data_IF_855235978732
#
_entry.id   IF_855235978732
#
_cell.length_a   1.000
_cell.length_b   1.000
_cell.length_c   1.000
_cell.angle_alpha   90.00
_cell.angle_beta   90.00
_cell.angle_gamma   90.00
#
_symmetry.space_group_name_H-M   'P 1'
#
loop_
_entity.id
_entity.type
_entity.pdbx_description
1 polymer ?
#
# COMPACT_ATOMS: atom_id res chain seq x y z
N UNK A 1 -3.24 22.77 -7.04
CA UNK A 1 -2.44 22.63 -7.02
C UNK A 1 -2.04 22.02 -5.40
N UNK A 2 -1.95 20.72 -5.23
CA UNK A 2 -1.12 19.62 -5.64
C UNK A 2 -1.70 18.19 -6.02
N UNK A 3 -1.15 17.65 -6.81
CA UNK A 3 -1.68 16.20 -7.44
C UNK A 3 -1.39 15.19 -6.12
N UNK A 4 -2.54 14.74 -5.72
CA UNK A 4 -2.69 13.94 -5.30
C UNK A 4 -2.11 12.62 -6.04
N UNK A 5 -0.78 12.22 -5.64
CA UNK A 5 0.49 11.66 -6.19
C UNK A 5 -0.36 10.29 -5.25
N UNK A 6 -1.03 9.16 -5.43
CA UNK A 6 -1.66 8.06 -5.06
C UNK A 6 -0.60 7.30 -5.01
N UNK A 7 -0.19 7.00 -3.67
CA UNK A 7 0.75 5.84 -3.04
C UNK A 7 1.08 4.55 -3.75
N UNK A 8 1.93 3.93 -3.79
CA UNK A 8 1.83 2.93 -3.31
C UNK A 8 0.99 2.37 -2.48
N UNK A 9 0.27 1.20 -3.12
CA UNK A 9 -0.08 0.24 -1.46
C UNK A 9 0.55 -0.56 -1.35
N UNK A 10 1.79 -0.36 -0.33
CA UNK A 10 2.69 -1.32 0.39
C UNK A 10 2.34 -0.31 2.12
N UNK A 11 1.82 -1.53 2.85
CA UNK A 11 1.08 -0.76 4.38
C UNK A 11 2.61 -0.53 5.22
N UNK A 12 3.16 0.12 4.57
CA UNK A 12 4.21 0.35 5.81
C UNK A 12 4.32 1.22 7.09
N UNK A 13 3.83 2.58 6.69
CA UNK A 13 3.15 3.10 7.51
C UNK A 13 2.60 2.09 9.07
N UNK A 14 1.83 1.03 8.99
CA UNK A 14 2.06 0.17 10.01
C UNK A 14 2.85 -0.37 11.03
N UNK A 15 4.34 0.13 10.32
CA UNK A 15 5.46 -0.12 11.17
C UNK A 15 5.80 0.73 12.03
N UNK A 16 5.24 1.97 11.56
CA UNK A 16 5.36 3.20 12.66
C UNK A 16 4.91 3.08 14.31
N UNK A 17 6.14 3.36 14.59
CA UNK A 17 5.64 2.75 16.33
C UNK A 17 5.77 4.15 17.16
N UNK A 18 4.23 4.39 17.81
CA UNK A 18 4.53 5.41 18.83
C UNK A 18 5.39 5.08 19.88
N UNK A 19 6.02 6.65 20.63
CA UNK A 19 7.47 6.32 21.57
C UNK A 19 6.61 7.10 22.86
N UNK A 20 6.69 6.65 23.75
CA UNK A 20 6.34 6.85 25.29
C UNK A 20 7.81 7.89 25.78
N UNK A 21 7.36 9.57 25.34
CA UNK A 21 8.65 10.45 26.40
C UNK A 21 9.13 10.26 27.63
N UNK A 22 9.90 10.88 27.33
CA UNK A 22 10.54 11.31 29.48
C UNK A 22 10.93 12.72 29.65
N UNK A 23 10.13 13.61 29.24
CA UNK A 23 10.16 14.87 29.56
C UNK A 23 10.63 15.20 30.67
N UNK A 24 12.46 15.92 30.76
CA UNK A 24 12.91 15.99 31.72
C UNK A 24 12.89 17.83 31.98
N UNK A 25 11.89 18.66 32.59
CA UNK A 25 12.37 20.05 32.03
C UNK A 25 13.57 20.26 33.14
N UNK A 26 14.71 20.16 32.69
CA UNK A 26 15.59 21.00 32.96
C UNK A 26 15.92 22.13 32.41
N UNK A 27 15.40 23.38 32.87
CA UNK A 27 15.55 25.16 32.70
C UNK A 27 14.29 25.41 32.06
N UNK A 28 13.14 25.58 32.56
CA UNK A 28 11.68 26.41 32.30
C UNK A 28 11.66 26.55 33.85
N UNK A 29 12.01 26.57 34.90
CA UNK A 29 12.35 26.83 36.38
C UNK A 29 12.36 28.14 36.43
N UNK A 30 12.06 28.87 36.16
CA UNK A 30 11.31 30.73 37.03
C UNK A 30 10.09 31.25 36.41
N UNK A 31 8.61 31.00 36.49
CA UNK A 31 7.91 31.37 36.29
C UNK A 31 6.67 30.45 36.10
N UNK A 32 6.64 29.55 35.17
CA UNK A 32 5.90 28.51 34.11
C UNK A 32 5.55 27.17 34.70
N UNK A 33 5.16 27.66 36.05
CA UNK A 33 4.79 26.11 36.67
C UNK A 33 3.43 25.10 36.22
N UNK A 34 2.67 25.95 35.74
CA UNK A 34 0.98 26.05 35.34
C UNK A 34 1.18 25.32 34.00
N UNK A 35 1.99 26.09 32.83
CA UNK A 35 2.95 25.55 31.58
C UNK A 35 3.12 24.34 31.46
N UNK A 36 3.97 24.10 32.71
CA UNK A 36 4.94 22.67 32.45
C UNK A 36 4.11 21.47 33.06
N UNK A 37 2.98 21.52 33.59
CA UNK A 37 2.07 20.71 33.83
C UNK A 37 0.35 20.01 32.33
N UNK A 38 0.84 21.61 32.20
CA UNK A 38 -0.57 21.78 31.31
C UNK A 38 0.23 20.49 29.44
N UNK A 39 1.91 20.72 29.04
CA UNK A 39 2.37 20.31 28.24
C UNK A 39 2.24 18.47 28.95
N UNK A 40 2.64 18.43 29.81
CA UNK A 40 2.60 17.13 30.44
C UNK A 40 1.15 16.18 30.08
N UNK A 41 0.30 17.02 30.79
CA UNK A 41 -1.21 16.56 30.00
C UNK A 41 -1.75 15.77 28.39
N UNK A 42 -1.52 17.26 28.29
CA UNK A 42 -1.73 17.08 26.69
C UNK A 42 -0.85 15.67 25.82
N UNK A 43 0.25 15.90 26.41
CA UNK A 43 1.20 14.69 25.68
C UNK A 43 0.49 13.15 26.17
N UNK A 44 0.21 12.95 27.79
CA UNK A 44 0.03 11.42 28.14
C UNK A 44 -1.48 11.53 27.25
N UNK A 45 -2.65 12.67 27.24
CA UNK A 45 -3.42 12.33 26.28
C UNK A 45 -3.47 12.34 24.89
N UNK A 46 -2.56 12.65 24.07
CA UNK A 46 -2.22 12.23 23.16
C UNK A 46 -1.47 10.81 22.86
N UNK A 47 -0.66 10.70 23.84
CA UNK A 47 -0.18 9.32 23.68
C UNK A 47 -1.13 8.23 23.53
N UNK A 48 -2.01 8.66 24.72
CA UNK A 48 -3.29 7.56 25.04
C UNK A 48 -4.07 7.48 23.84
N UNK A 49 -4.57 8.55 23.50
CA UNK A 49 -5.51 8.63 21.76
C UNK A 49 -4.64 7.84 20.63
N UNK A 50 -3.30 7.80 20.86
CA UNK A 50 -2.65 7.30 19.72
C UNK A 50 -2.75 5.57 20.10
N UNK A 51 -2.55 5.29 21.33
CA UNK A 51 -2.46 3.98 21.63
C UNK A 51 -3.77 3.31 20.98
N UNK A 52 -4.47 4.36 21.30
CA UNK A 52 -6.28 3.36 20.80
C UNK A 52 -6.58 4.01 19.59
N UNK A 53 -5.72 4.45 18.53
CA UNK A 53 -5.97 4.69 17.29
C UNK A 53 -7.32 5.98 17.48
N UNK A 54 -7.13 6.78 18.07
CA UNK A 54 -7.66 7.84 17.86
C UNK A 54 -6.96 9.30 17.59
N UNK A 55 -6.31 8.32 16.41
CA UNK A 55 -5.69 9.35 14.97
C UNK A 55 -5.70 10.99 15.53
N UNK A 56 -7.03 11.18 15.02
CA UNK A 56 -8.03 12.89 14.75
C UNK A 56 -7.56 13.95 16.46
N UNK A 57 -7.82 12.97 17.09
CA UNK A 57 -7.61 13.38 18.84
C UNK A 57 -6.68 13.45 19.23
N UNK A 58 -5.49 12.66 18.68
CA UNK A 58 -4.15 12.59 19.23
C UNK A 58 -3.48 13.47 18.69
N UNK A 59 -3.78 13.99 17.34
CA UNK A 59 -2.87 14.67 16.16
C UNK A 59 -3.21 16.05 16.94
N UNK A 60 -4.89 16.13 17.15
CA UNK A 60 -5.36 17.77 18.53
C UNK A 60 -4.45 17.85 19.53
N UNK A 61 -4.15 17.37 20.16
CA UNK A 61 -3.31 17.34 21.29
C UNK A 61 -1.60 17.53 20.80
N UNK A 62 -1.39 16.93 19.98
CA UNK A 62 0.05 17.11 19.72
C UNK A 62 0.45 18.68 19.47
N UNK A 63 -0.99 18.92 18.52
CA UNK A 63 -1.00 20.44 17.62
C UNK A 63 -0.60 21.59 18.57
N UNK A 64 -1.81 21.23 19.91
CA UNK A 64 -1.77 21.96 20.78
C UNK A 64 -0.57 21.82 21.67
N UNK A 65 0.14 21.15 21.91
CA UNK A 65 1.41 20.79 22.26
C UNK A 65 2.66 21.55 21.68
N UNK A 66 2.97 21.40 20.62
CA UNK A 66 3.88 22.39 19.48
C UNK A 66 3.19 23.66 19.44
N UNK A 67 2.27 24.28 19.85
CA UNK A 67 1.36 25.46 19.34
C UNK A 67 2.13 26.07 21.30
N UNK A 68 2.06 25.67 21.77
CA UNK A 68 2.26 26.41 23.23
C UNK A 68 3.57 26.27 23.69
N UNK A 69 4.66 25.61 23.02
CA UNK A 69 6.05 25.72 22.63
C UNK A 69 6.47 26.52 21.82
N UNK A 70 5.90 27.78 21.15
CA UNK A 70 5.76 28.86 20.99
C UNK A 70 7.24 29.41 19.79
N UNK A 71 7.93 28.11 19.15
CA UNK A 71 8.51 27.74 18.09
C UNK A 71 10.03 27.46 18.67
N UNK A 72 9.90 27.41 20.34
CA UNK A 72 10.77 27.13 21.46
C UNK A 72 11.29 25.25 21.30
N UNK A 73 11.46 25.37 20.26
CA UNK A 73 11.62 23.95 20.26
C UNK A 73 12.92 23.51 20.98
N UNK A 74 12.55 22.06 21.80
CA UNK A 74 14.12 21.98 22.26
C UNK A 74 13.78 20.37 21.29
N UNK A 75 15.50 19.65 22.96
CA UNK A 75 15.61 18.13 21.88
C UNK A 75 14.36 17.39 22.26
N UNK A 76 13.82 18.03 23.55
CA UNK A 76 12.83 17.44 24.24
C UNK A 76 11.53 16.69 23.20
N UNK A 77 11.29 17.67 22.50
CA UNK A 77 10.14 18.12 21.49
C UNK A 77 10.15 17.08 20.31
N UNK A 78 11.25 16.66 20.54
CA UNK A 78 11.81 15.32 18.91
C UNK A 78 10.33 14.33 19.16
N UNK A 79 10.80 14.08 19.86
CA UNK A 79 9.23 12.45 20.73
C UNK A 79 8.10 13.26 20.01
N UNK A 80 7.61 14.09 20.14
CA UNK A 80 5.71 15.02 19.67
C UNK A 80 6.40 14.86 18.60
N UNK A 81 7.19 16.08 18.01
CA UNK A 81 7.34 15.67 16.47
C UNK A 81 7.59 14.23 15.73
N UNK A 82 8.30 13.58 16.49
CA UNK A 82 8.04 11.90 15.71
C UNK A 82 6.59 11.55 15.54
N UNK A 83 6.15 11.66 17.15
CA UNK A 83 4.72 10.78 17.25
C UNK A 83 3.42 11.90 16.31
N UNK A 84 3.54 12.99 16.15
CA UNK A 84 3.01 13.85 15.07
C UNK A 84 2.87 13.04 13.61
N UNK A 85 4.03 12.76 13.09
CA UNK A 85 4.61 12.46 11.92
C UNK A 85 3.82 11.16 11.58
N UNK A 86 3.78 10.36 12.95
CA UNK A 86 3.46 9.22 12.52
C UNK A 86 1.44 8.96 12.68
N UNK A 87 0.96 9.66 12.92
CA UNK A 87 -0.32 10.32 13.15
C UNK A 87 -0.59 11.17 11.78
N UNK A 88 0.29 12.24 11.03
CA UNK A 88 -0.17 12.76 9.91
C UNK A 88 -0.05 11.52 8.90
N UNK A 89 1.04 10.52 9.13
CA UNK A 89 0.90 9.45 7.94
C UNK A 89 0.01 8.59 8.36
N UNK A 90 -0.61 8.10 9.20
CA UNK A 90 -1.85 7.31 9.29
C UNK A 90 -2.88 7.93 8.82
N UNK A 91 -3.20 8.86 9.01
CA UNK A 91 -4.27 10.06 8.09
C UNK A 91 -3.87 10.42 6.66
N UNK A 92 -3.20 10.00 6.09
CA UNK A 92 -2.56 10.20 4.81
C UNK A 92 -2.21 11.26 4.59
N UNK A 93 -1.54 12.01 5.28
CA UNK A 93 -1.08 13.02 5.02
C UNK A 93 0.37 13.11 5.03
N UNK A 94 0.81 12.63 4.16
CA UNK A 94 2.11 12.23 4.10
C UNK A 94 3.43 13.25 3.89
N UNK A 95 3.36 13.99 3.40
CA UNK A 95 4.05 15.57 3.20
C UNK A 95 4.31 16.08 4.91
N UNK A 96 3.44 16.25 5.91
CA UNK A 96 3.34 16.51 6.67
C UNK A 96 3.88 15.44 8.00
N UNK A 97 3.66 14.59 8.00
CA UNK A 97 4.68 13.06 8.20
C UNK A 97 5.72 13.26 8.03
N UNK A 98 6.45 13.73 6.36
CA UNK A 98 7.72 13.60 6.51
C UNK A 98 8.32 15.12 7.20
N UNK A 99 8.05 16.50 6.92
CA UNK A 99 8.41 17.59 7.35
C UNK A 99 8.26 17.12 9.28
N UNK A 100 7.88 16.14 9.91
CA UNK A 100 7.58 16.05 10.80
C UNK A 100 8.68 15.51 11.55
N UNK A 101 9.17 13.84 11.22
CA UNK A 101 10.14 13.20 10.97
C UNK A 101 11.48 13.67 11.17
N UNK A 102 11.43 14.64 9.83
CA UNK A 102 12.60 15.78 9.74
C UNK A 102 12.68 16.66 10.62
N UNK A 103 11.96 17.17 11.16
CA UNK A 103 12.17 17.97 12.87
C UNK A 103 11.93 17.56 13.85
N UNK A 104 11.93 16.03 14.25
CA UNK A 104 12.51 15.32 14.97
C UNK A 104 13.62 14.77 14.75
N UNK A 105 14.29 14.40 13.96
CA UNK A 105 15.94 14.36 13.62
C UNK A 105 16.70 15.76 13.70
N UNK A 106 16.17 16.43 13.33
CA UNK A 106 16.47 17.95 13.62
C UNK A 106 16.86 18.40 15.19
N UNK A 107 15.81 18.08 15.84
CA UNK A 107 15.84 18.94 16.93
C UNK A 107 16.52 17.47 17.88
N UNK A 108 16.44 16.30 17.09
CA UNK A 108 17.72 15.39 18.22
C UNK A 108 18.27 14.50 17.03
N UNK A 109 19.65 14.74 16.52
CA UNK A 109 20.78 13.89 16.11
C UNK A 109 20.85 12.41 16.44
N UNK A 110 19.98 12.09 18.13
CA UNK A 110 20.56 10.73 18.22
C UNK A 110 19.16 9.77 18.74
N UNK A 111 17.71 10.15 18.17
CA UNK A 111 16.75 10.26 17.58
C UNK A 111 16.83 8.44 17.02
N UNK A 112 16.99 7.60 17.24
CA UNK A 112 17.20 6.18 16.36
C UNK A 112 15.89 6.23 15.75
N UNK A 113 14.88 5.81 16.54
CA UNK A 113 13.03 5.59 16.37
C UNK A 113 12.49 6.66 15.02
N UNK A 114 13.19 7.96 15.35
CA UNK A 114 12.55 8.56 14.59
C UNK A 114 13.42 8.94 13.01
N UNK A 115 14.85 8.36 12.60
CA UNK A 115 15.45 8.25 11.80
C UNK A 115 15.02 6.89 11.22
N UNK A 116 14.36 5.73 12.02
CA UNK A 116 13.86 4.95 11.10
C UNK A 116 12.61 4.91 10.72
N UNK A 117 11.59 5.49 10.89
CA UNK A 117 10.43 6.15 11.27
C UNK A 117 10.40 7.07 9.66
N UNK A 118 11.53 8.01 9.67
CA UNK A 118 12.14 8.37 7.76
C UNK A 118 12.11 7.93 7.19
N UNK A 119 12.99 6.82 7.44
CA UNK A 119 13.35 5.77 6.96
C UNK A 119 12.36 4.97 5.64
N UNK A 120 11.29 4.91 6.96
CA UNK A 120 10.27 4.14 6.66
C UNK A 120 9.20 4.78 5.58
N UNK A 121 8.82 6.38 5.46
CA UNK A 121 8.05 7.04 4.92
C UNK A 121 8.96 7.16 3.79
N UNK A 122 10.00 7.79 3.78
CA UNK A 122 11.05 7.43 2.48
C UNK A 122 10.96 6.48 1.38
N UNK A 123 10.83 5.39 2.28
CA UNK A 123 10.54 3.64 1.53
C UNK A 123 9.34 4.24 0.80
N UNK A 124 8.27 4.42 1.43
CA UNK A 124 6.91 3.91 0.96
C UNK A 124 6.40 4.70 0.31
N UNK A 125 7.21 6.74 0.05
CA UNK A 125 6.95 7.53 -1.11
C UNK A 125 8.03 6.96 -2.45
N UNK A 126 8.60 6.19 -2.27
CA UNK A 126 10.23 5.85 -3.27
C UNK A 126 11.57 6.58 -3.16
N UNK A 127 11.84 7.51 -2.47
CA UNK A 127 12.65 8.05 -2.31
C UNK A 127 14.01 7.10 -1.45
N UNK A 128 14.58 6.51 -2.15
CA UNK A 128 14.96 5.50 -1.48
C UNK A 128 16.57 5.95 -1.23
N UNK A 129 17.27 6.93 -1.46
CA UNK A 129 18.37 7.36 -1.55
C UNK A 129 18.37 8.05 -0.01
N UNK A 130 17.37 8.42 -0.05
CA UNK A 130 16.88 9.30 1.63
C UNK A 130 16.69 8.32 2.30
N UNK A 131 15.85 7.34 1.96
CA UNK A 131 15.36 6.08 2.87
C UNK A 131 16.81 5.33 3.57
N UNK A 132 17.95 5.47 2.46
CA UNK A 132 18.93 4.60 3.00
C UNK A 132 19.74 5.66 4.00
N UNK A 133 20.06 6.73 3.65
CA UNK A 133 20.88 7.54 4.38
C UNK A 133 20.23 7.82 5.90
N UNK A 134 19.21 7.82 5.69
CA UNK A 134 18.25 7.69 7.13
C UNK A 134 18.08 6.36 7.67
N UNK A 135 18.14 5.14 7.77
CA UNK A 135 18.22 4.04 8.08
C UNK A 135 19.59 3.71 8.17
N UNK A 136 20.86 3.92 7.55
CA UNK A 136 22.13 4.29 8.66
C UNK A 136 22.81 5.35 9.46
N UNK A 137 21.68 6.19 9.58
CA UNK A 137 21.99 7.17 10.66
C UNK A 137 21.22 6.14 11.71
N UNK A 138 20.14 5.85 11.77
CA UNK A 138 19.71 4.99 12.23
C UNK A 138 20.08 3.50 12.99
N UNK A 139 20.95 2.60 12.12
CA UNK A 139 21.79 1.98 12.42
C UNK A 139 23.03 2.02 13.11
N UNK A 140 23.90 3.34 12.65
CA UNK A 140 24.79 3.45 13.63
C UNK A 140 25.02 4.18 15.05
N UNK A 141 23.46 5.13 15.57
CA UNK A 141 23.57 5.06 16.76
C UNK A 141 22.57 4.33 17.54
N UNK A 142 22.11 2.87 16.97
CA UNK A 142 21.39 1.82 17.31
C UNK A 142 22.04 0.50 16.63
N UNK A 143 22.97 -0.14 16.48
CA UNK A 143 23.26 -1.35 15.62
C UNK A 143 22.63 -2.50 15.70
N UNK A 144 21.93 -2.57 17.02
CA UNK A 144 21.08 -3.63 17.35
C UNK A 144 19.28 -3.08 17.27
N UNK A 145 19.19 -1.68 16.55
CA UNK A 145 17.82 -1.92 16.78
C UNK A 145 17.06 -3.27 15.31
N UNK A 146 15.70 -3.78 15.85
CA UNK A 146 15.79 -5.06 15.01
C UNK A 146 15.05 -4.06 13.91
N UNK A 147 13.62 -3.04 14.25
CA UNK A 147 13.04 -2.57 13.15
C UNK A 147 14.22 -2.02 12.07
N UNK A 148 14.93 -1.18 12.32
CA UNK A 148 15.67 -0.75 11.66
C UNK A 148 16.49 -1.29 10.63
N UNK A 149 17.07 -2.74 11.31
CA UNK A 149 17.67 -3.56 10.31
C UNK A 149 16.78 -4.58 9.30
N UNK A 150 15.50 -4.86 9.89
CA UNK A 150 14.52 -5.25 8.53
C UNK A 150 14.37 -4.22 7.45
N UNK A 151 14.01 -2.85 8.15
CA UNK A 151 13.88 -1.70 6.57
C UNK A 151 14.73 -1.58 6.31
N UNK A 152 16.04 -1.75 6.54
CA UNK A 152 17.47 -1.65 6.07
C UNK A 152 17.66 -2.50 4.87
N UNK A 153 17.36 -3.90 5.36
CA UNK A 153 17.44 -4.83 4.00
C UNK A 153 16.13 -4.92 3.17
N UNK A 154 14.40 -4.01 3.27
CA UNK A 154 13.80 -3.80 2.31
C UNK A 154 14.09 -2.59 1.53
N UNK A 155 15.12 -1.51 1.96
CA UNK A 155 16.02 -0.55 1.35
C UNK A 155 16.71 -1.08 0.47
N UNK A 156 17.73 -1.71 1.03
CA UNK A 156 19.05 -2.37 -0.08
C UNK A 156 18.11 -3.01 -1.57
N UNK A 157 16.81 -4.01 -1.22
CA UNK A 157 16.15 -4.40 -1.80
C UNK A 157 15.40 -3.58 -2.97
N UNK A 158 14.72 -2.64 -2.63
CA UNK A 158 14.41 -1.28 -3.52
C UNK A 158 15.91 -0.68 -4.19
N UNK A 159 16.97 -0.22 -3.81
CA UNK A 159 18.67 0.03 -4.20
C UNK A 159 18.97 -1.15 -5.12
N UNK A 160 18.13 -2.39 -5.36
CA UNK A 160 18.90 -3.46 -6.14
C UNK A 160 20.20 -3.65 -5.73
N UNK A 161 20.90 -3.86 -4.51
CA UNK A 161 21.58 -4.04 -3.37
C UNK A 161 21.72 -5.20 -3.35
N UNK A 162 21.61 -6.08 -4.11
CA UNK A 162 21.48 -7.61 -3.52
C UNK A 162 22.00 -8.30 -3.15
N UNK A 163 23.18 -8.22 -2.96
CA UNK A 163 24.31 -8.93 -1.86
C UNK A 163 24.38 -8.43 -0.56
N UNK A 164 24.35 -7.18 -0.77
CA UNK A 164 24.12 -6.86 0.77
C UNK A 164 22.75 -6.94 1.18
N UNK A 165 21.67 -7.04 0.51
CA UNK A 165 20.60 -7.49 0.89
C UNK A 165 20.57 -9.31 1.82
N UNK A 166 21.04 -9.85 0.96
CA UNK A 166 21.52 -11.42 1.84
C UNK A 166 22.11 -11.20 2.79
N UNK A 167 23.32 -10.40 3.01
CA UNK A 167 24.28 -10.52 4.25
C UNK A 167 23.83 -9.69 5.23
N UNK A 168 22.42 -8.69 4.74
CA UNK A 168 21.82 -8.02 6.34
C UNK A 168 20.97 -9.13 6.40
N UNK A 169 20.29 -9.77 5.42
CA UNK A 169 19.25 -10.68 6.02
C UNK A 169 19.82 -12.08 6.86
N UNK A 170 20.98 -12.96 6.13
CA UNK A 170 22.18 -13.51 7.20
C UNK A 170 22.21 -12.81 8.53
N UNK A 171 22.72 -11.24 8.70
CA UNK A 171 23.19 -10.94 10.08
C UNK A 171 21.63 -10.92 10.71
N UNK A 172 20.88 -10.22 10.35
CA UNK A 172 19.37 -10.55 11.28
C UNK A 172 19.02 -11.33 11.66
N UNK A 173 19.30 -12.97 10.92
CA UNK A 173 18.50 -14.15 11.59
C UNK A 173 19.47 -14.30 12.73
N UNK A 174 21.13 -14.46 12.21
CA UNK A 174 22.00 -14.78 13.79
C UNK A 174 21.38 -13.94 15.12
N UNK A 175 21.07 -12.31 14.37
CA UNK A 175 21.76 -11.63 15.94
C UNK A 175 19.78 -11.24 16.35
N UNK A 176 19.00 -11.73 15.70
CA UNK A 176 17.11 -11.61 16.23
C UNK A 176 16.33 -12.75 16.06
N UNK A 177 16.78 -14.05 16.36
CA UNK A 177 16.46 -15.33 16.10
C UNK A 177 15.40 -15.56 17.09
N UNK A 178 14.92 -15.11 17.90
CA UNK A 178 13.61 -15.25 18.16
C UNK A 178 12.59 -13.96 17.76
N UNK A 179 12.94 -12.65 16.87
CA UNK A 179 11.93 -11.90 16.55
C UNK A 179 11.65 -12.63 15.12
N UNK A 180 12.52 -12.95 14.44
CA UNK A 180 12.62 -13.60 13.43
C UNK A 180 11.51 -15.02 12.95
N UNK A 181 11.87 -15.86 14.35
CA UNK A 181 10.64 -16.48 14.49
C UNK A 181 9.12 -16.17 14.75
N UNK A 182 8.82 -15.05 14.99
CA UNK A 182 7.47 -14.60 15.31
C UNK A 182 7.12 -13.57 14.37
N UNK A 183 7.72 -12.84 13.13
CA UNK A 183 7.31 -12.42 11.50
C UNK A 183 7.34 -13.26 10.78
N UNK A 184 6.55 -12.65 9.95
CA UNK A 184 6.14 -13.37 8.45
C UNK A 184 7.64 -13.32 7.50
N UNK A 185 8.09 -14.21 6.85
CA UNK A 185 9.17 -14.66 6.13
C UNK A 185 8.92 -14.13 4.83
N UNK A 186 7.74 -13.87 4.47
CA UNK A 186 7.80 -13.69 2.90
C UNK A 186 8.73 -12.33 2.63
N UNK A 187 9.17 -11.25 3.01
CA UNK A 187 10.24 -9.97 2.43
C UNK A 187 11.29 -10.94 2.58
N UNK A 188 11.81 -12.12 3.26
CA UNK A 188 13.03 -13.13 2.99
C UNK A 188 12.85 -13.80 1.78
N UNK A 189 11.87 -14.27 1.25
CA UNK A 189 11.46 -15.14 0.76
C UNK A 189 11.80 -14.33 -0.96
N UNK A 190 11.02 -13.57 -1.09
CA UNK A 190 11.23 -12.65 -1.84
C UNK A 190 12.23 -12.34 -2.64
N UNK A 191 12.93 -11.84 -1.66
CA UNK A 191 14.21 -11.09 -2.06
C UNK A 191 15.38 -12.46 -2.80
N UNK A 192 15.30 -13.19 -1.32
CA UNK A 192 16.18 -14.53 -1.62
C UNK A 192 16.02 -15.00 -3.38
N UNK A 193 14.51 -14.95 -3.36
CA UNK A 193 13.72 -15.90 -5.25
C UNK A 193 14.51 -14.97 -6.37
N UNK A 194 14.12 -13.33 -5.75
CA UNK A 194 14.73 -12.55 -6.85
C UNK A 194 16.05 -12.50 -7.46
N UNK A 195 17.31 -13.05 -6.37
CA UNK A 195 18.50 -13.47 -6.63
C UNK A 195 18.72 -14.90 -6.61
N UNK A 196 18.18 -15.66 -7.07
CA UNK A 196 18.46 -17.31 -6.89
C UNK A 196 19.00 -17.96 -5.91
N UNK A 197 18.89 -17.14 -4.53
CA UNK A 197 19.53 -18.38 -3.26
C UNK A 197 18.41 -18.51 -2.59
N UNK A 198 18.63 -19.43 -3.05
CA UNK A 198 17.72 -20.77 -2.24
C UNK A 198 18.10 -21.46 -1.07
N UNK A 199 19.35 -20.88 -0.55
CA UNK A 199 19.37 -21.69 0.85
C UNK A 199 18.11 -21.24 2.03
N UNK A 200 17.99 -22.31 2.42
CA UNK A 200 17.20 -21.59 3.66
C UNK A 200 15.60 -21.84 3.02
N UNK A 201 14.96 -21.72 1.73
CA UNK A 201 14.09 -20.92 1.71
C UNK A 201 12.90 -22.21 1.68
N UNK A 202 12.70 -22.99 1.68
CA UNK A 202 11.61 -23.78 2.02
C UNK A 202 11.05 -24.41 3.80
N UNK A 203 12.12 -23.99 4.48
CA UNK A 203 11.61 -23.73 5.64
C UNK A 203 10.49 -22.18 6.09
N UNK A 204 11.66 -21.42 5.24
CA UNK A 204 10.75 -19.72 5.14
C UNK A 204 9.16 -20.16 4.95
N UNK A 205 9.37 -20.92 3.74
CA UNK A 205 7.92 -20.98 2.84
C UNK A 205 6.81 -21.38 3.74
N UNK A 206 7.53 -22.91 4.00
CA UNK A 206 6.47 -24.16 5.47
C UNK A 206 5.80 -23.26 6.03
N UNK A 207 7.36 -22.08 6.60
CA UNK A 207 6.49 -21.28 7.87
C UNK A 207 5.87 -20.15 7.66
N UNK A 208 5.95 -19.66 6.42
CA UNK A 208 4.80 -18.65 5.91
C UNK A 208 3.33 -19.53 5.62
N UNK A 209 3.64 -20.74 4.95
CA UNK A 209 2.04 -21.35 4.84
C UNK A 209 1.58 -21.96 6.17
N UNK A 210 1.97 -22.09 7.35
CA UNK A 210 1.60 -22.53 8.75
C UNK A 210 0.97 -20.85 9.35
N UNK A 211 1.80 -19.80 9.11
CA UNK A 211 1.08 -18.53 9.35
C UNK A 211 -0.18 -18.26 8.76
N UNK A 212 -0.38 -18.73 7.46
CA UNK A 212 -1.83 -18.60 7.12
C UNK A 212 -2.50 -19.39 7.55
N UNK A 213 -2.69 -20.75 7.86
CA UNK A 213 -3.26 -21.10 8.02
C UNK A 213 -3.81 -20.70 9.91
N UNK A 214 -2.89 -20.30 10.77
CA UNK A 214 -3.69 -19.52 11.87
C UNK A 214 -3.90 -18.25 11.44
N UNK A 215 -4.10 -17.58 10.46
CA UNK A 215 -4.47 -16.18 10.06
C UNK A 215 -3.46 -15.22 10.96
N UNK A 216 -2.19 -15.49 10.93
CA UNK A 216 -1.06 -14.54 11.46
C UNK A 216 -0.62 -14.02 10.19
N UNK A 217 -0.81 -14.24 9.30
CA UNK A 217 0.03 -13.70 8.45
C UNK A 217 -0.37 -12.09 8.35
N UNK A 218 1.13 -11.24 7.81
CA UNK A 218 0.43 -9.83 7.50
C UNK A 218 0.27 -9.63 6.40
N UNK A 219 -0.89 -8.71 5.51
CA UNK A 219 -1.77 -9.17 4.63
C UNK A 219 -0.55 -7.92 3.34
N UNK A 220 0.13 -7.13 4.09
CA UNK A 220 1.00 -6.20 3.28
C UNK A 220 1.90 -7.17 2.24
N UNK A 221 2.18 -8.69 2.87
CA UNK A 221 2.83 -9.46 2.34
C UNK A 221 2.24 -10.07 1.25
N UNK A 222 1.13 -9.96 0.95
CA UNK A 222 0.06 -11.12 0.68
C UNK A 222 0.52 -11.21 -0.68
N UNK A 223 1.25 -10.24 -1.73
CA UNK A 223 1.53 -10.31 -2.77
C UNK A 223 2.88 -11.35 -3.05
N UNK A 224 3.72 -11.27 -2.12
CA UNK A 224 4.57 -12.16 -1.75
C UNK A 224 4.89 -13.63 -1.49
N UNK A 225 3.60 -13.85 -1.09
CA UNK A 225 2.99 -14.83 -1.12
C UNK A 225 2.68 -16.00 -2.11
N UNK A 226 2.15 -14.94 -3.30
CA UNK A 226 2.33 -15.94 -4.72
C UNK A 226 3.21 -16.53 -4.84
N UNK A 227 4.41 -16.05 -4.83
CA UNK A 227 5.80 -17.01 -5.32
C UNK A 227 6.33 -18.13 -3.90
N UNK A 228 4.88 -18.39 -3.16
CA UNK A 228 5.38 -19.48 -2.10
C UNK A 228 5.33 -20.65 -1.98
N UNK A 229 5.90 -21.55 -2.84
CA UNK A 229 5.93 -22.95 -3.31
C UNK A 229 5.01 -24.00 -2.27
N UNK A 230 5.38 -23.37 -1.00
CA UNK A 230 4.62 -24.37 -0.24
C UNK A 230 2.93 -23.99 -0.22
N UNK A 231 2.79 -23.30 -0.84
CA UNK A 231 1.22 -22.53 -0.85
C UNK A 231 0.35 -23.19 -1.69
N UNK A 232 -0.85 -23.83 -1.58
CA UNK A 232 -2.24 -24.55 -2.25
C UNK A 232 -2.84 -22.77 -2.35
N UNK A 233 -4.03 -23.24 -3.77
CA UNK A 233 -4.43 -22.23 -4.37
C UNK A 233 -5.41 -21.71 -3.12
N UNK A 234 -5.79 -22.47 -2.39
CA UNK A 234 -6.70 -22.04 -0.80
C UNK A 234 -5.87 -21.19 0.10
N UNK A 235 -5.04 -21.82 0.02
CA UNK A 235 -4.32 -20.60 0.48
C UNK A 235 -3.52 -19.51 0.17
N UNK A 236 -3.48 -19.30 -0.65
CA UNK A 236 -3.07 -18.06 -1.76
C UNK A 236 -4.40 -17.20 -1.17
N UNK A 237 -5.87 -17.90 -1.45
CA UNK A 237 -6.93 -17.15 -1.84
C UNK A 237 -7.13 -16.58 -0.02
N UNK A 238 -6.70 -16.96 0.40
CA UNK A 238 -6.96 -16.63 2.33
C UNK A 238 -5.93 -15.51 2.33
N UNK A 239 -4.67 -15.53 1.98
CA UNK A 239 -3.90 -14.56 2.10
C UNK A 239 -4.63 -12.98 0.82
N UNK A 240 -5.21 -13.69 -0.38
CA UNK A 240 -5.39 -12.48 -1.20
C UNK A 240 -6.78 -11.98 -0.32
N UNK A 241 -7.83 -12.32 0.00
CA UNK A 241 -8.87 -12.16 0.88
C UNK A 241 -8.46 -11.28 1.56
N UNK A 242 -7.37 -11.72 2.69
CA UNK A 242 -7.37 -10.74 3.85
C UNK A 242 -6.77 -9.29 3.65
N UNK A 243 -5.73 -9.42 2.31
CA UNK A 243 -5.30 -8.42 2.06
C UNK A 243 -6.41 -7.46 1.07
N UNK A 244 -7.31 -7.67 0.19
CA UNK A 244 -7.73 -7.31 -0.15
C UNK A 244 -9.02 -6.55 0.99
N UNK A 245 -9.49 -7.09 1.73
CA UNK A 245 -10.50 -7.15 2.90
C UNK A 245 -9.31 -5.88 4.00
N UNK A 246 -8.50 -5.50 4.21
CA UNK A 246 -7.40 -4.56 4.86
C UNK A 246 -7.48 -3.39 3.63
N UNK A 247 -7.04 -3.87 2.58
CA UNK A 247 -7.14 -2.58 1.81
C UNK A 247 -8.86 -1.69 1.35
N UNK A 248 -9.60 -2.59 1.10
CA UNK A 248 -10.95 -2.09 0.60
C UNK A 248 -11.96 -2.21 1.26
N UNK A 249 -12.14 -3.13 2.53
CA UNK A 249 -13.19 -3.69 3.05
C UNK A 249 -13.73 -2.54 4.07
N UNK A 250 -13.70 -1.25 3.52
CA UNK A 250 -14.32 -0.15 4.84
C UNK A 250 -14.95 0.50 3.72
N UNK A 251 -14.83 -0.12 2.46
CA UNK A 251 -16.01 0.36 1.22
C UNK A 251 -17.00 0.17 1.32
N UNK A 252 -17.89 0.29 0.57
CA UNK A 252 -19.55 -0.37 -0.11
C UNK A 252 -19.53 -0.35 -1.24
N UNK A 253 -20.42 -0.68 -1.81
CA UNK A 253 -20.72 -0.72 -3.37
C UNK A 253 -22.20 -0.40 -3.68
N UNK A 254 -21.84 0.94 -3.73
CA UNK A 254 -23.19 1.92 -3.67
C UNK A 254 -24.49 1.59 -4.84
N UNK A 255 -25.50 1.27 -4.37
CA UNK A 255 -26.56 0.98 -5.28
C UNK A 255 -26.64 1.52 -6.79
N UNK A 256 -26.58 0.67 -7.68
CA UNK A 256 -26.44 1.37 -8.71
C UNK A 256 -27.96 1.91 -9.40
N UNK A 257 -28.46 3.49 -9.38
CA UNK A 257 -29.56 3.23 -10.50
C UNK A 257 -29.80 2.85 -11.39
N UNK A 258 -31.44 1.91 -11.69
CA UNK A 258 -31.67 1.85 -12.85
C UNK A 258 -32.03 2.84 -14.00
N UNK A 259 -31.71 2.21 -15.07
CA UNK A 259 -31.63 2.86 -16.47
C UNK A 259 -32.59 2.02 -17.39
N UNK A 260 -32.52 2.72 -18.46
CA UNK A 260 -33.63 2.28 -19.67
C UNK A 260 -32.42 1.48 -20.20
N UNK A 261 -32.27 -0.17 -20.70
CA UNK A 261 -31.03 -0.86 -21.53
C UNK A 261 -31.76 -1.54 -22.75
N UNK A 262 -33.04 -1.29 -22.93
CA UNK A 262 -33.63 -1.73 -24.33
C UNK A 262 -33.21 -0.40 -25.46
N UNK A 263 -32.71 -1.48 -26.74
CA UNK A 263 -32.16 -1.08 -27.90
C UNK A 263 -30.88 -0.14 -27.93
N UNK A 264 -30.09 -0.36 -26.94
CA UNK A 264 -29.04 0.36 -27.13
C UNK A 264 -27.80 0.01 -27.06
N UNK A 265 -26.44 0.01 -27.31
CA UNK A 265 -25.85 -0.72 -27.13
C UNK A 265 -24.70 -0.94 -26.06
N UNK A 266 -24.53 -2.27 -25.35
CA UNK A 266 -23.76 -2.50 -24.28
C UNK A 266 -22.53 -1.83 -23.98
N UNK A 267 -22.42 -1.13 -23.10
CA UNK A 267 -21.20 -0.23 -22.58
C UNK A 267 -20.46 -0.89 -21.82
N UNK A 268 -19.12 -1.21 -22.26
CA UNK A 268 -18.11 -1.75 -21.46
C UNK A 268 -16.68 -1.11 -21.19
N UNK A 269 -16.08 -1.04 -20.48
CA UNK A 269 -15.19 -0.04 -19.81
C UNK A 269 -13.85 -0.62 -19.25
N UNK A 270 -12.96 -0.79 -19.75
CA UNK A 270 -11.30 -1.18 -19.71
C UNK A 270 -10.83 -0.53 -18.52
N UNK A 271 -10.55 -0.69 -17.63
CA UNK A 271 -9.90 0.38 -16.31
C UNK A 271 -8.61 -0.18 -16.40
N UNK A 272 -7.64 0.41 -16.38
CA UNK A 272 -6.41 -0.09 -16.49
C UNK A 272 -5.15 1.27 -16.30
N UNK A 273 -3.93 0.90 -15.37
CA UNK A 273 -2.50 1.39 -15.60
C UNK A 273 -1.38 1.45 -16.16
N UNK A 274 -2.07 0.39 -17.74
CA UNK A 274 -1.15 -0.10 -18.51
C UNK A 274 -1.50 -0.15 -19.85
N UNK A 275 -2.12 1.01 -20.57
CA UNK A 275 -2.66 1.84 -21.97
C UNK A 275 -1.70 2.28 -22.14
N UNK A 276 -0.31 1.42 -22.57
CA UNK A 276 0.93 2.25 -22.91
C UNK A 276 1.26 0.77 -23.61
N UNK A 277 3.29 0.93 -23.89
CA UNK A 277 4.03 -0.29 -24.13
C UNK A 277 4.30 -0.92 -23.12
N UNK A 278 3.47 -1.66 -22.07
CA UNK A 278 3.39 -2.49 -21.48
C UNK A 278 2.65 -4.37 -21.97
N UNK A 279 3.03 -5.78 -21.01
CA UNK A 279 2.53 -6.41 -21.51
C UNK A 279 1.56 -6.59 -21.49
N UNK A 280 0.68 -6.63 -20.93
CA UNK A 280 -1.01 -6.69 -20.35
C UNK A 280 -1.40 -5.72 -21.92
N UNK A 281 -0.80 -4.59 -22.54
CA UNK A 281 -1.26 -4.06 -24.13
C UNK A 281 -0.93 -5.06 -24.96
N UNK A 282 0.45 -5.14 -24.82
CA UNK A 282 0.50 -6.24 -25.97
C UNK A 282 0.59 -7.55 -26.20
N UNK A 283 -0.69 -7.67 -24.88
CA UNK A 283 -1.39 -9.48 -24.94
C UNK A 283 -2.38 -8.79 -25.86
N UNK A 284 -3.56 -7.98 -25.27
CA UNK A 284 -4.53 -7.16 -25.51
C UNK A 284 -4.57 -6.06 -26.77
N UNK A 285 -4.30 -5.32 -27.71
CA UNK A 285 -4.30 -4.52 -28.75
C UNK A 285 -5.23 -4.89 -29.04
N UNK A 286 -4.39 -6.21 -30.40
CA UNK A 286 -5.30 -6.79 -31.06
C UNK A 286 -7.07 -7.26 -30.44
N UNK A 287 -7.13 -7.99 -29.57
CA UNK A 287 -8.55 -7.63 -28.74
C UNK A 287 -9.18 -6.31 -28.98
N UNK A 288 -8.89 -5.89 -28.19
CA UNK A 288 -9.55 -4.18 -28.63
C UNK A 288 -9.85 -3.99 -29.79
N UNK A 289 -8.93 -4.01 -30.82
CA UNK A 289 -8.72 -3.73 -32.35
C UNK A 289 -10.51 -4.48 -33.01
N UNK A 290 -10.65 -5.72 -32.34
CA UNK A 290 -11.29 -6.30 -33.10
C UNK A 290 -12.72 -6.33 -32.30
N UNK A 291 -13.01 -5.50 -31.38
CA UNK A 291 -14.26 -5.84 -30.65
C UNK A 291 -15.35 -5.05 -31.53
N UNK A 292 -16.36 -5.52 -31.23
CA UNK A 292 -17.81 -5.81 -32.35
C UNK A 292 -18.39 -4.43 -31.70
N UNK A 293 -18.23 -3.57 -32.52
CA UNK A 293 -18.87 -1.71 -32.37
C UNK A 293 -20.29 -1.82 -32.90
N UNK A 294 -20.72 -2.95 -33.09
CA UNK A 294 -22.20 -2.73 -33.74
C UNK A 294 -23.04 -3.15 -32.01
N UNK A 295 -22.61 -4.25 -31.58
CA UNK A 295 -23.55 -4.19 -30.58
C UNK A 295 -22.88 -4.01 -29.37
N UNK A 296 -21.52 -3.19 -29.15
CA UNK A 296 -20.96 -2.31 -28.25
C UNK A 296 -20.23 -0.84 -28.15
N UNK A 297 -19.98 -0.27 -27.18
CA UNK A 297 -19.97 0.93 -26.59
C UNK A 297 -18.34 1.27 -25.97
N UNK A 298 -17.46 1.03 -26.51
CA UNK A 298 -16.11 0.70 -26.10
C UNK A 298 -15.44 2.26 -25.62
N UNK A 299 -15.23 1.50 -23.56
CA UNK A 299 -14.54 2.64 -22.87
C UNK A 299 -12.58 2.11 -22.78
N UNK A 300 -11.82 3.20 -22.64
CA UNK A 300 -10.60 2.45 -22.42
C UNK A 300 -10.67 4.18 -20.73
N UNK A 301 -10.95 3.33 -19.99
CA UNK A 301 -10.63 4.32 -18.50
C UNK A 301 -9.01 4.19 -18.22
N UNK A 302 -8.00 4.90 -18.14
CA UNK A 302 -6.39 5.37 -18.26
C UNK A 302 -6.02 6.10 -16.82
N UNK A 303 -5.44 5.19 -15.86
CA UNK A 303 -4.79 5.53 -15.30
C UNK A 303 -3.19 5.38 -15.04
N UNK A 304 -3.20 5.19 -16.67
CA UNK A 304 -1.09 5.51 -16.77
C UNK A 304 -1.27 6.83 -16.99
N UNK A 305 0.58 6.69 -17.19
CA UNK A 305 1.32 8.18 -17.44
C UNK A 305 0.94 7.93 -19.22
N UNK A 306 1.37 8.92 -19.88
CA UNK A 306 1.12 8.94 -21.31
C UNK A 306 2.55 8.95 -21.66
N UNK A 307 3.07 7.72 -22.20
CA UNK A 307 4.57 7.82 -22.65
C UNK A 307 4.77 8.02 -24.30
N UNK A 308 3.40 8.82 -24.66
CA UNK A 308 3.78 8.72 -26.42
C UNK A 308 3.59 7.50 -27.41
N UNK A 309 3.89 6.45 -26.47
CA UNK A 309 4.16 5.00 -27.65
C UNK A 309 3.46 4.76 -28.77
N UNK A 310 4.03 4.05 -29.64
CA UNK A 310 2.49 3.24 -30.78
C UNK A 310 1.82 2.82 -30.64
N UNK A 311 2.04 2.04 -29.05
CA UNK A 311 1.12 0.91 -28.31
C UNK A 311 0.18 2.09 -27.56
N UNK A 312 0.41 3.24 -27.17
CA UNK A 312 -0.60 3.98 -26.68
C UNK A 312 -1.72 4.43 -28.03
N UNK A 313 -1.28 4.35 -29.12
CA UNK A 313 -1.62 5.46 -30.08
C UNK A 313 -2.35 3.98 -30.73
N UNK A 314 -2.38 2.86 -30.64
CA UNK A 314 -2.93 1.69 -31.30
C UNK A 314 -4.59 1.99 -30.10
N UNK A 315 -4.22 1.82 -29.03
CA UNK A 315 -5.28 1.77 -27.78
C UNK A 315 -5.68 2.82 -28.30
N UNK A 316 -5.21 4.28 -27.87
CA UNK A 316 -6.62 4.54 -28.33
C UNK A 316 -7.61 5.04 -29.92
N UNK A 317 -7.28 4.36 -30.87
CA UNK A 317 -7.61 4.36 -32.02
C UNK A 317 -8.46 2.71 -31.90
N UNK A 318 -8.31 2.49 -30.74
CA UNK A 318 -9.00 1.15 -30.78
C UNK A 318 -10.62 1.17 -30.16
N UNK A 319 -11.04 2.23 -29.12
CA UNK A 319 -11.29 2.53 -28.26
C UNK A 319 -12.87 3.65 -29.21
N UNK A 320 -13.67 3.46 -28.32
CA UNK A 320 -14.84 4.51 -29.01
C UNK A 320 -14.79 5.92 -28.01
N UNK A 321 -14.44 5.43 -26.75
CA UNK A 321 -13.93 6.16 -25.67
C UNK A 321 -12.79 6.28 -25.02
N UNK A 322 -11.36 6.98 -25.24
CA UNK A 322 -10.26 6.92 -24.25
C UNK A 322 -10.16 8.24 -23.22
N UNK A 323 -10.24 7.45 -21.65
CA UNK A 323 -10.72 8.66 -20.90
C UNK A 323 -9.04 8.64 -20.00
N UNK A 324 -8.54 9.62 -19.82
CA UNK A 324 -7.41 10.04 -18.64
C UNK A 324 -8.03 10.32 -17.63
N UNK A 325 -8.01 9.37 -16.87
CA UNK A 325 -8.28 10.07 -15.11
C UNK A 325 -7.19 9.85 -13.97
N UNK A 326 -5.77 10.11 -14.54
CA UNK A 326 -4.64 10.43 -13.72
C UNK A 326 -5.29 11.81 -12.58
N UNK A 327 -5.92 11.95 -12.92
CA UNK A 327 -6.11 13.58 -11.57
C UNK A 327 -7.47 13.10 -11.15
N UNK A 328 -8.14 11.89 -11.47
CA UNK A 328 -9.14 12.03 -10.63
C UNK A 328 -8.96 11.07 -9.41
N UNK A 329 -9.84 11.12 -8.51
CA UNK A 329 -9.98 10.18 -7.25
C UNK A 329 -10.33 8.96 -7.55
N UNK A 330 -10.58 7.95 -6.74
CA UNK A 330 -11.41 6.70 -7.07
C UNK A 330 -12.94 6.75 -7.28
N UNK A 331 -13.10 7.82 -6.51
CA UNK A 331 -14.92 8.03 -6.22
C UNK A 331 -15.09 8.81 -7.29
N UNK A 332 -14.42 9.90 -7.82
CA UNK A 332 -14.33 10.35 -8.78
C UNK A 332 -14.90 9.79 -10.20
N UNK A 333 -13.88 8.70 -10.43
CA UNK A 333 -13.78 8.05 -11.58
C UNK A 333 -15.23 6.88 -11.36
N UNK A 334 -15.45 6.15 -10.38
CA UNK A 334 -16.71 5.29 -10.25
C UNK A 334 -17.82 6.25 -10.64
N UNK A 335 -17.90 7.46 -9.54
CA UNK A 335 -19.29 8.64 -10.03
C UNK A 335 -19.70 8.64 -11.72
N UNK A 336 -18.43 9.10 -12.18
CA UNK A 336 -18.12 9.48 -13.39
C UNK A 336 -18.67 8.08 -14.35
N UNK A 337 -18.17 6.80 -13.93
CA UNK A 337 -18.39 5.89 -14.84
C UNK A 337 -20.20 5.47 -14.78
N UNK A 338 -20.52 6.23 -13.36
CA UNK A 338 -22.39 5.58 -13.24
C UNK A 338 -22.74 6.59 -13.74
N UNK A 339 -23.02 7.75 -14.25
CA UNK A 339 -23.20 8.75 -14.92
C UNK A 339 -23.48 8.49 -16.14
N UNK A 340 -22.01 7.91 -16.90
CA UNK A 340 -21.67 7.55 -18.50
C UNK A 340 -22.82 5.71 -18.40
N UNK A 341 -23.35 5.41 -17.25
CA UNK A 341 -23.89 4.44 -17.35
C UNK A 341 -22.85 3.09 -18.35
N UNK A 342 -22.36 3.02 -17.40
CA UNK A 342 -21.73 1.50 -18.23
C UNK A 342 -22.05 0.63 -17.52
N UNK A 343 -22.39 -0.34 -18.14
CA UNK A 343 -23.02 -1.70 -18.05
C UNK A 343 -22.07 -2.93 -17.79
N UNK A 344 -20.94 -2.53 -18.10
CA UNK A 344 -19.84 -3.63 -17.54
C UNK A 344 -18.08 -3.11 -17.27
N UNK A 345 -17.93 -3.05 -16.29
CA UNK A 345 -16.36 -2.69 -16.46
C UNK A 345 -15.17 -3.85 -15.90
N UNK A 346 -14.17 -3.50 -16.59
CA UNK A 346 -13.56 -4.92 -16.66
C UNK A 346 -12.16 -4.29 -15.84
N UNK A 347 -11.43 -4.67 -14.86
CA UNK A 347 -10.13 -4.42 -13.81
C UNK A 347 -9.52 -5.04 -15.25
N UNK A 348 -8.25 -4.80 -15.74
CA UNK A 348 -7.00 -5.21 -16.22
C UNK A 348 -5.62 -4.99 -15.04
N UNK A 349 -6.10 -4.85 -14.32
CA UNK A 349 -5.10 -4.81 -12.96
C UNK A 349 -4.48 -5.95 -12.32
N UNK A 350 -5.83 -6.00 -11.42
CA UNK A 350 -5.84 -6.65 -9.81
C UNK A 350 -4.73 -6.18 -9.10
N UNK A 351 -4.22 -6.88 -8.19
CA UNK A 351 -3.20 -6.76 -7.20
C UNK A 351 -1.66 -6.01 -7.61
N UNK A 352 -1.62 -5.49 -8.89
CA UNK A 352 -0.84 -5.45 -8.93
C UNK A 352 -0.21 -3.39 -9.03
N UNK A 353 0.79 -3.10 -9.31
CA UNK A 353 1.62 -2.07 -9.30
C UNK A 353 0.38 -0.37 -9.74
N UNK A 354 0.27 0.33 -8.88
CA UNK A 354 -0.73 1.01 -9.42
C UNK A 354 -2.19 1.15 -9.64
N UNK A 355 -2.74 -0.13 -9.15
CA UNK A 355 -3.80 -0.77 -9.31
C UNK A 355 -4.90 0.24 -8.62
N UNK A 356 -6.36 0.38 -8.91
CA UNK A 356 -7.40 0.79 -8.30
C UNK A 356 -8.32 0.28 -8.60
N UNK A 357 -8.74 -0.68 -7.77
CA UNK A 357 -9.83 -1.61 -7.54
C UNK A 357 -10.10 -0.82 -6.44
N UNK A 358 -10.11 0.37 -5.66
CA UNK A 358 -11.22 1.05 -4.80
C UNK A 358 -12.15 2.06 -5.91
N UNK A 359 -12.10 1.64 -7.02
CA UNK A 359 -12.74 2.73 -8.07
C UNK A 359 -14.41 1.47 -8.23
N UNK A 360 -13.91 0.32 -8.30
CA UNK A 360 -14.16 -1.26 -8.15
C UNK A 360 -15.49 -1.25 -6.32
N UNK A 361 -14.75 -0.90 -5.70
CA UNK A 361 -15.23 -1.51 -3.81
C UNK A 361 -15.92 -0.19 -4.19
N UNK A 362 -16.32 0.67 -4.60
CA UNK A 362 -17.24 1.60 -4.95
C UNK A 362 -18.56 1.43 -5.71
N UNK A 363 -18.49 0.41 -6.62
CA UNK A 363 -19.58 -0.09 -7.60
C UNK A 363 -19.48 0.72 -8.81
N UNK A 364 -18.37 1.23 -9.34
CA UNK A 364 -18.65 1.90 -10.87
C UNK A 364 -19.10 1.40 -12.18
N UNK A 365 -19.52 0.27 -11.87
CA UNK A 365 -20.98 -0.67 -12.49
C UNK A 365 -22.15 -1.69 -12.23
N UNK A 366 -23.02 -2.16 -12.91
CA UNK A 366 -23.89 -3.12 -12.55
C UNK A 366 -22.78 -4.15 -12.49
N UNK A 367 -22.24 -4.55 -13.40
CA UNK A 367 -21.15 -5.79 -13.78
C UNK A 367 -19.94 -5.40 -13.65
N UNK A 368 -19.10 -6.13 -12.81
CA UNK A 368 -17.68 -5.56 -12.12
C UNK A 368 -16.75 -7.42 -12.89
N UNK A 369 -15.90 -7.05 -13.43
CA UNK A 369 -14.89 -8.11 -13.81
C UNK A 369 -13.67 -8.05 -13.97
N UNK A 370 -12.74 -8.73 -13.27
CA UNK A 370 -11.42 -8.91 -13.16
C UNK A 370 -10.80 -9.67 -14.61
N UNK A 371 -9.70 -9.27 -14.95
CA UNK A 371 -9.24 -10.33 -16.73
C UNK A 371 -7.87 -9.86 -16.34
N UNK A 372 -7.29 -10.75 -17.18
CA UNK A 372 -5.95 -11.10 -17.31
C UNK A 372 -5.10 -10.58 -16.64
N UNK A 373 -4.64 -9.34 -15.81
CA UNK A 373 -3.63 -8.17 -15.49
C UNK A 373 -2.71 -8.91 -14.42
N UNK A 374 -3.80 -9.73 -13.44
CA UNK A 374 -3.41 -10.36 -12.02
C UNK A 374 -3.84 -11.68 -12.24
N UNK A 375 -2.62 -12.83 -12.17
CA UNK A 375 -2.80 -14.12 -12.10
C UNK A 375 -3.57 -15.01 -10.69
N UNK A 376 -4.82 -14.71 -10.54
CA UNK A 376 -5.59 -14.86 -9.29
C UNK A 376 -6.62 -14.17 -8.78
N UNK A 377 -7.48 -14.62 -8.38
CA UNK A 377 -8.75 -13.63 -7.39
C UNK A 377 -7.86 -12.41 -6.81
N UNK A 378 -8.91 -11.53 -6.95
CA UNK A 378 -9.20 -9.95 -6.35
C UNK A 378 -9.05 -10.33 -4.48
N UNK A 379 -9.66 -11.49 -4.16
CA UNK A 379 -10.00 -11.37 -2.76
C UNK A 379 -11.08 -11.19 -2.37
N UNK A 380 -11.97 -10.20 -3.43
CA UNK A 380 -12.89 -9.05 -2.56
C UNK A 380 -14.44 -9.48 -2.89
N UNK A 381 -14.75 -9.04 -2.41
CA UNK A 381 -16.46 -8.75 -2.10
C UNK A 381 -17.38 -7.99 -3.60
N UNK A 382 -16.66 -7.51 -4.09
CA UNK A 382 -16.87 -6.59 -4.65
C UNK A 382 -16.96 -6.64 -6.63
N UNK A 383 -15.99 -7.86 -6.75
CA UNK A 383 -15.67 -8.67 -8.17
C UNK A 383 -16.60 -9.49 -8.08
N UNK A 384 -17.30 -9.20 -9.18
CA UNK A 384 -18.65 -10.20 -9.76
C UNK A 384 -18.20 -11.25 -10.17
N UNK A 385 -17.47 -11.29 -11.24
CA UNK A 385 -16.73 -12.50 -12.39
C UNK A 385 -14.66 -12.15 -12.36
N UNK A 386 -14.49 -13.31 -12.67
CA UNK A 386 -13.05 -13.97 -13.35
C UNK A 386 -13.28 -14.39 -14.81
N UNK A 387 -12.86 -13.45 -15.69
CA UNK A 387 -12.44 -14.46 -16.75
C UNK A 387 -11.56 -15.18 -16.80
N UNK A 388 -11.45 -16.38 -17.30
CA UNK A 388 -10.42 -17.70 -17.19
C UNK A 388 -10.71 -18.41 -18.69
N UNK A 389 -10.07 -19.66 -17.90
CA UNK A 389 -10.66 -21.20 -18.75
C UNK A 389 -10.25 -22.10 -18.09
N UNK A 390 -11.05 -23.84 -18.72
CA UNK A 390 -11.16 -25.16 -18.35
C UNK A 390 -9.27 -25.28 -18.16
N UNK A 391 -8.54 -24.91 -18.09
CA UNK A 391 -7.12 -24.99 -18.24
C UNK A 391 -6.54 -24.39 -16.58
N UNK A 392 -6.78 -23.37 -16.57
CA UNK A 392 -5.66 -22.42 -16.13
C UNK A 392 -6.64 -21.62 -14.62
N UNK A 393 -7.96 -21.96 -15.13
CA UNK A 393 -9.13 -21.40 -14.05
C UNK A 393 -10.00 -22.74 -14.01
N UNK A 394 -10.04 -23.77 -13.61
CA UNK A 394 -11.07 -24.64 -13.87
C UNK A 394 -12.13 -24.98 -12.56
N UNK A 395 -13.47 -24.89 -13.70
CA UNK A 395 -14.54 -24.61 -12.62
C UNK A 395 -14.58 -25.53 -11.17
N UNK A 396 -13.49 -26.56 -10.76
CA UNK A 396 -13.02 -27.55 -9.92
C UNK A 396 -12.66 -26.24 -8.78
N UNK A 397 -11.64 -25.30 -9.35
CA UNK A 397 -11.18 -23.97 -8.31
C UNK A 397 -11.66 -23.38 -7.74
N UNK A 398 -13.20 -23.42 -8.09
CA UNK A 398 -13.85 -22.22 -7.55
C UNK A 398 -13.77 -21.39 -6.05
N UNK A 399 -13.58 -22.65 -5.10
CA UNK A 399 -12.89 -22.09 -3.97
C UNK A 399 -11.72 -21.36 -3.71
N UNK A 400 -11.14 -21.38 -4.46
CA UNK A 400 -10.10 -20.31 -4.63
C UNK A 400 -10.24 -19.12 -5.42
N UNK A 401 -11.52 -18.73 -5.29
CA UNK A 401 -11.70 -17.45 -5.86
C UNK A 401 -12.69 -16.93 -5.33
N UNK A 402 -12.91 -15.40 -5.13
CA UNK A 402 -14.41 -14.69 -4.62
C UNK A 402 -14.98 -14.19 -5.86
N UNK A 403 -14.58 -14.20 -6.65
CA UNK A 403 -15.69 -13.90 -7.83
C UNK A 403 -16.16 -15.26 -8.76
N UNK A 404 -16.93 -15.12 -9.24
CA UNK A 404 -17.45 -16.37 -10.29
C UNK A 404 -16.69 -16.64 -11.83
N UNK A 405 -16.35 -17.95 -11.82
CA UNK A 405 -15.58 -17.80 -13.14
C UNK A 405 -16.70 -18.20 -14.46
N UNK A 406 -15.64 -17.52 -15.17
CA UNK A 406 -16.57 -17.34 -16.54
C UNK A 406 -15.75 -18.31 -17.44
#
# INVERSE_FOLDING_TARGET
>A
MVSGKKLPSFNSLADLRPQKNNFRTKKLASKNGGLSKELKALEAHAVDALLNNKFDESKRYYDKFIELQQNKFTKDCSTAFSNRGIINARLGNIQSAIEDFEMAVQLNKKHTSAYNNLANIYLSTGQYDKAFEAINQALRLDPNHYNANFNHILILNKLKRNKEAIEAINKLFIQFPNEIKAVDPSPFIDIKKQVCNWEGIEELEQKAADLIDRDKIDAKWALAHLNNQALNGEQQFKALKKFSNQNFGHLSRQPISAYNRNNRKIKVAYVSADFYDHATTRLMAQLFENHDKQLFEWYAISHSLDDNSAMRQRVIKAFDHFIDVNSWTDEQVSLWMREQQIDIAVDLKGHRRNQRLGIFARGCAPVQITYIGFPGSTGSNFMDYIIGDKWVTPLSAKNQFSEAIL
#
